data_IF_413302674913
#
_entry.id   IF_413302674913
#
_cell.length_a   1.000
_cell.length_b   1.000
_cell.length_c   1.000
_cell.angle_alpha   90.00
_cell.angle_beta   90.00
_cell.angle_gamma   90.00
#
_symmetry.space_group_name_H-M   'P 1'
#
loop_
_entity.id
_entity.type
_entity.pdbx_description
1 polymer ?
#
# COMPACT_ATOMS: atom_id res chain seq x y z
N UNK A 1 1.47 2.98 30.02
CA UNK A 1 2.17 2.04 29.54
C UNK A 1 3.41 1.75 28.72
N UNK A 2 4.08 0.51 28.73
CA UNK A 2 5.43 0.80 27.94
C UNK A 2 4.72 0.16 26.18
N UNK A 3 4.91 1.14 25.41
CA UNK A 3 4.57 0.41 24.09
C UNK A 3 4.96 -0.40 23.25
N UNK A 4 4.86 -1.08 22.72
CA UNK A 4 5.04 -2.54 21.78
C UNK A 4 6.15 -2.46 20.89
N UNK A 5 6.79 -3.23 20.83
CA UNK A 5 8.20 -3.35 19.98
C UNK A 5 7.84 -3.03 18.81
N UNK A 6 6.85 -2.46 18.04
CA UNK A 6 6.28 -2.90 16.58
C UNK A 6 6.35 -1.41 16.14
N UNK A 7 6.43 -1.43 14.83
CA UNK A 7 6.54 -0.08 13.97
C UNK A 7 4.99 -0.99 12.94
N UNK A 8 4.82 0.22 12.95
CA UNK A 8 3.12 0.22 11.54
C UNK A 8 3.25 1.21 10.47
N UNK A 9 3.39 0.89 9.46
CA UNK A 9 3.64 1.96 8.48
C UNK A 9 2.63 2.10 7.09
N UNK A 10 1.79 3.04 6.78
CA UNK A 10 0.36 2.75 5.57
C UNK A 10 1.06 3.39 4.94
N UNK A 11 1.39 3.17 3.76
CA UNK A 11 1.79 3.89 2.61
C UNK A 11 0.91 4.74 2.08
N UNK A 12 -0.64 3.90 1.63
CA UNK A 12 -1.78 3.98 0.58
C UNK A 12 -2.70 4.33 1.63
N UNK A 13 -3.02 5.04 2.50
CA UNK A 13 -4.42 5.00 3.13
C UNK A 13 -4.74 6.31 2.87
N UNK A 14 -4.40 7.64 2.63
CA UNK A 14 -4.58 8.89 2.03
C UNK A 14 -5.43 9.31 0.84
N UNK A 15 -5.91 9.92 0.59
CA UNK A 15 -6.68 10.59 -0.44
C UNK A 15 -6.26 11.73 -1.03
N UNK A 16 -5.52 12.40 -0.78
CA UNK A 16 -4.81 13.66 -0.98
C UNK A 16 -3.91 13.97 -1.78
N UNK A 17 -4.48 14.86 -2.85
CA UNK A 17 -3.38 14.80 -3.81
C UNK A 17 -2.35 16.08 -3.38
N UNK A 18 -1.20 15.74 -3.78
CA UNK A 18 -0.16 16.61 -3.94
C UNK A 18 -0.65 17.69 -4.33
N UNK A 19 -0.37 19.00 -3.45
CA UNK A 19 -0.55 20.43 -4.14
C UNK A 19 -0.03 20.88 -5.66
N UNK A 20 0.91 20.63 -5.88
CA UNK A 20 1.56 20.56 -7.26
C UNK A 20 0.95 19.78 -8.27
N UNK A 21 0.30 19.15 -8.05
CA UNK A 21 -0.77 18.15 -9.27
C UNK A 21 -1.96 18.54 -9.05
N UNK A 22 -2.56 18.81 -8.37
CA UNK A 22 -4.01 19.71 -8.28
C UNK A 22 -4.05 19.53 -9.25
N UNK A 23 -4.14 20.89 -10.01
CA UNK A 23 -5.03 21.16 -11.82
C UNK A 23 -4.09 20.29 -12.52
N UNK A 24 -3.33 19.07 -12.65
CA UNK A 24 -2.78 18.31 -13.45
C UNK A 24 -3.61 16.92 -13.58
N UNK A 25 -4.13 16.54 -12.43
CA UNK A 25 -4.26 15.39 -11.95
C UNK A 25 -6.21 15.14 -13.30
N UNK A 26 -6.28 13.98 -13.15
CA UNK A 26 -7.56 13.90 -14.52
C UNK A 26 -8.81 13.15 -13.23
N UNK A 27 -8.10 12.23 -12.34
CA UNK A 27 -8.88 11.02 -11.50
C UNK A 27 -10.01 11.90 -10.76
N UNK A 28 -11.52 11.61 -10.67
CA UNK A 28 -11.92 11.86 -9.97
C UNK A 28 -11.76 11.62 -8.58
N UNK A 29 -12.46 11.85 -7.16
CA UNK A 29 -12.27 11.49 -5.73
C UNK A 29 -12.44 9.89 -5.77
N UNK A 30 -13.74 9.56 -6.24
CA UNK A 30 -13.95 8.22 -6.45
C UNK A 30 -12.48 6.87 -7.00
N UNK A 31 -12.16 7.77 -8.10
CA UNK A 31 -10.96 7.16 -8.60
C UNK A 31 -9.62 7.08 -7.53
N UNK A 32 -9.66 8.10 -6.90
CA UNK A 32 -8.69 8.21 -5.57
C UNK A 32 -8.82 6.85 -5.09
N UNK A 33 -10.21 7.02 -4.12
CA UNK A 33 -10.77 6.17 -3.70
C UNK A 33 -10.39 4.63 -3.78
N UNK A 34 -10.79 4.17 -5.02
CA UNK A 34 -10.99 3.19 -5.44
C UNK A 34 -9.07 3.01 -5.49
N UNK A 35 -8.38 3.60 -5.48
CA UNK A 35 -6.90 3.23 -5.44
C UNK A 35 -6.17 3.46 -4.56
N UNK A 36 -6.89 4.20 -3.63
CA UNK A 36 -6.36 3.76 -2.12
C UNK A 36 -6.85 2.92 -1.06
N UNK A 37 -5.51 2.32 -0.15
CA UNK A 37 -6.01 1.62 0.65
C UNK A 37 -6.70 2.14 1.55
N UNK A 38 -8.23 2.51 1.67
CA UNK A 38 -9.04 2.72 1.92
C UNK A 38 -9.49 2.61 3.87
N UNK A 39 -9.40 3.69 4.60
CA UNK A 39 -9.72 3.41 5.99
C UNK A 39 -8.26 2.56 6.77
N UNK A 40 -7.40 2.16 6.01
CA UNK A 40 -6.05 0.96 6.71
C UNK A 40 -5.61 1.85 7.88
N UNK A 41 -5.31 2.95 7.93
CA UNK A 41 -5.46 3.96 8.99
C UNK A 41 -6.43 3.94 10.12
N UNK A 42 -7.68 3.85 10.00
CA UNK A 42 -8.21 3.16 11.34
C UNK A 42 -8.48 2.15 11.25
N UNK A 43 -8.23 1.14 10.68
CA UNK A 43 -8.05 -0.53 11.22
C UNK A 43 -6.63 -0.54 11.63
N UNK A 44 -5.54 0.13 11.69
CA UNK A 44 -4.20 -0.12 12.43
C UNK A 44 -4.05 1.17 13.20
N UNK A 45 -5.08 1.75 13.40
CA UNK A 45 -4.73 2.98 14.24
C UNK A 45 -4.26 2.71 15.65
N UNK A 46 -3.13 2.01 15.88
CA UNK A 46 -2.63 1.86 17.48
C UNK A 46 -1.22 2.87 17.27
N UNK A 47 -1.50 4.59 17.70
CA UNK A 47 -0.78 5.28 17.17
C UNK A 47 0.02 5.38 18.92
N UNK A 48 -0.82 4.94 19.49
CA UNK A 48 -0.84 5.42 21.42
C UNK A 48 0.23 4.16 21.69
N UNK A 49 0.44 3.28 20.99
CA UNK A 49 0.03 1.49 21.51
C UNK A 49 1.92 0.99 20.78
N UNK A 50 1.99 1.32 19.93
CA UNK A 50 3.51 1.01 19.14
C UNK A 50 4.49 2.07 19.37
N UNK A 51 5.94 2.17 19.53
CA UNK A 51 7.14 2.24 18.86
C UNK A 51 7.02 3.56 17.76
N UNK A 52 6.56 3.02 16.64
CA UNK A 52 6.33 3.78 15.10
C UNK A 52 4.94 3.87 14.61
N UNK A 53 4.40 4.82 14.36
CA UNK A 53 3.68 4.95 13.30
C UNK A 53 3.73 5.86 12.31
N UNK A 54 3.68 5.50 11.04
CA UNK A 54 3.79 6.61 9.92
C UNK A 54 2.85 6.36 8.76
N UNK A 55 2.50 7.35 8.39
CA UNK A 55 1.31 6.97 7.02
C UNK A 55 1.76 7.96 6.19
N UNK A 56 1.71 8.00 4.54
CA UNK A 56 2.08 8.70 3.50
C UNK A 56 0.83 9.74 3.48
N UNK A 57 0.90 10.98 3.53
CA UNK A 57 -0.23 11.74 3.30
C UNK A 57 -0.74 11.80 2.16
N UNK A 58 -0.09 11.18 0.82
CA UNK A 58 -1.07 11.29 -0.59
C UNK A 58 -1.45 9.94 -1.02
N UNK A 59 -2.61 10.30 -2.01
CA UNK A 59 -2.84 9.12 -2.79
C UNK A 59 -2.13 8.48 -3.71
N UNK A 60 -1.91 7.43 -3.52
CA UNK A 60 -1.25 6.47 -3.87
C UNK A 60 -1.29 5.95 -5.52
N UNK A 61 -2.36 6.49 -5.94
CA UNK A 61 -2.65 6.49 -7.08
C UNK A 61 -2.63 7.67 -8.28
N UNK A 62 -1.36 8.18 -7.14
CA UNK A 62 -0.88 9.35 -7.98
C UNK A 62 0.80 9.57 -7.49
N UNK A 63 1.43 8.95 -6.20
CA UNK A 63 2.42 8.76 -5.77
C UNK A 63 2.38 7.91 -5.32
N UNK A 64 3.08 6.52 -5.92
CA UNK A 64 2.84 5.07 -5.27
C UNK A 64 4.65 4.78 -4.39
N UNK A 65 4.60 5.22 -2.98
CA UNK A 65 6.02 4.71 -2.20
C UNK A 65 5.96 3.32 -2.33
N UNK A 66 5.51 2.63 -2.68
CA UNK A 66 5.99 1.25 -2.62
C UNK A 66 6.40 0.89 -4.26
N UNK A 67 6.54 1.68 -5.31
CA UNK A 67 7.34 1.56 -6.33
C UNK A 67 8.68 1.76 -6.47
N UNK A 68 9.44 0.96 -7.00
CA UNK A 68 11.09 1.46 -7.09
C UNK A 68 10.81 2.50 -7.59
N UNK A 69 11.93 3.58 -7.16
CA UNK A 69 12.16 4.99 -7.95
C UNK A 69 12.84 4.79 -9.69
N UNK A 70 13.31 3.84 -9.42
CA UNK A 70 14.01 3.30 -11.10
C UNK A 70 12.64 2.97 -11.60
N UNK A 71 12.59 3.66 -13.27
CA UNK A 71 11.82 3.59 -14.03
C UNK A 71 11.86 1.96 -14.74
N UNK A 72 13.53 1.77 -14.57
CA UNK A 72 13.52 0.41 -15.45
C UNK A 72 12.90 -1.03 -15.17
N UNK A 73 12.46 -0.73 -13.54
CA UNK A 73 12.43 -1.69 -12.45
C UNK A 73 10.74 -1.49 -11.95
N UNK A 74 9.92 -0.91 -13.07
CA UNK A 74 8.35 -0.32 -12.73
C UNK A 74 7.90 -1.86 -13.36
N UNK A 75 7.05 -2.87 -12.58
CA UNK A 75 5.89 -3.99 -12.60
C UNK A 75 5.59 -3.91 -14.01
N UNK A 76 5.04 -2.91 -14.47
CA UNK A 76 4.23 -2.51 -15.85
C UNK A 76 4.75 -1.13 -15.80
N UNK A 77 4.02 -0.77 -17.04
CA UNK A 77 4.20 0.55 -18.18
C UNK A 77 3.36 1.41 -17.22
N UNK A 78 3.52 2.55 -16.93
CA UNK A 78 3.08 3.71 -15.89
C UNK A 78 2.61 3.54 -14.87
N UNK A 79 2.82 2.13 -13.87
CA UNK A 79 3.05 1.69 -12.42
C UNK A 79 4.13 1.89 -11.88
N UNK A 80 4.76 3.40 -12.23
CA UNK A 80 5.75 3.48 -11.32
C UNK A 80 5.39 4.36 -10.23
N UNK A 81 6.53 4.91 -9.50
CA UNK A 81 6.30 6.05 -8.03
C UNK A 81 5.67 7.13 -8.22
N UNK A 82 5.71 7.94 -9.64
CA UNK A 82 4.61 8.22 -10.30
C UNK A 82 3.90 7.97 -10.79
N UNK A 83 2.48 7.56 -10.84
CA UNK A 83 1.59 6.81 -11.73
C UNK A 83 1.48 7.71 -12.71
N UNK A 84 1.59 7.19 -14.10
CA UNK A 84 0.77 7.71 -15.22
C UNK A 84 -0.73 6.89 -15.32
N UNK A 85 -1.00 5.76 -14.96
CA UNK A 85 -1.66 4.71 -15.45
C UNK A 85 -2.72 4.06 -14.02
N UNK A 86 -4.31 4.67 -13.67
CA UNK A 86 -4.54 3.26 -12.28
C UNK A 86 -4.56 2.42 -12.27
N UNK A 87 -4.90 1.33 -11.56
CA UNK A 87 -4.76 -0.04 -11.44
C UNK A 87 -6.06 -0.79 -12.52
N UNK A 88 -6.76 0.84 -12.17
CA UNK A 88 -8.04 0.23 -13.08
C UNK A 88 -8.01 0.51 -14.54
N UNK A 89 -7.00 1.46 -15.09
CA UNK A 89 -6.68 1.88 -16.33
C UNK A 89 -7.25 3.63 -16.81
N UNK A 90 -7.46 3.95 -15.68
CA UNK A 90 -7.74 5.45 -15.68
C UNK A 90 -6.41 6.18 -16.05
N UNK A 91 -6.49 7.07 -17.06
CA UNK A 91 -4.97 8.19 -16.90
C UNK A 91 -5.08 9.07 -15.83
N UNK A 92 -4.12 9.33 -15.04
CA UNK A 92 -3.93 9.98 -13.88
C UNK A 92 -3.92 10.86 -14.06
N UNK A 93 -3.28 11.58 -15.16
CA UNK A 93 -3.20 13.23 -15.44
C UNK A 93 -4.09 13.52 -16.64
N UNK A 94 -4.34 14.86 -17.12
CA UNK A 94 -5.16 15.66 -17.77
C UNK A 94 -3.86 15.36 -19.11
N UNK A 95 -5.04 15.61 -20.34
CA UNK A 95 -3.53 15.71 -21.65
C UNK A 95 -2.71 16.65 -21.79
N UNK A 96 -1.51 16.07 -22.01
CA UNK A 96 -0.48 17.11 -21.90
C UNK A 96 -0.10 17.84 -20.49
N UNK A 97 -0.44 17.29 -19.64
CA UNK A 97 -0.09 17.75 -17.89
C UNK A 97 0.36 16.45 -17.25
N UNK A 98 1.16 15.82 -17.72
CA UNK A 98 1.57 14.97 -17.24
C UNK A 98 3.17 15.02 -16.42
N UNK A 99 3.70 14.94 -15.46
CA UNK A 99 5.21 15.33 -15.51
C UNK A 99 6.03 15.17 -16.11
N UNK A 100 6.51 16.08 -16.51
CA UNK A 100 8.10 16.55 -17.31
C UNK A 100 9.41 15.52 -16.27
N UNK A 101 10.58 15.45 -17.55
CA UNK A 101 11.29 14.83 -15.99
C UNK A 101 11.99 15.78 -14.56
N UNK A 102 11.81 17.33 -15.18
CA UNK A 102 12.11 18.09 -14.14
C UNK A 102 11.37 17.78 -12.58
N UNK A 103 9.39 18.05 -13.32
CA UNK A 103 8.94 17.75 -12.12
C UNK A 103 8.70 16.20 -11.36
N UNK A 104 9.26 15.07 -12.25
CA UNK A 104 9.55 14.26 -11.39
C UNK A 104 10.43 13.89 -10.76
N UNK A 105 11.49 14.46 -10.97
CA UNK A 105 12.70 14.54 -10.02
C UNK A 105 12.12 15.30 -8.53
N UNK A 106 11.24 16.35 -8.59
CA UNK A 106 10.87 17.18 -7.59
C UNK A 106 10.38 16.31 -6.95
N UNK A 107 9.36 15.53 -7.66
CA UNK A 107 8.56 14.94 -6.71
C UNK A 107 9.01 13.50 -5.58
N UNK A 108 9.80 13.10 -6.67
CA UNK A 108 10.62 11.93 -5.58
C UNK A 108 11.41 12.48 -4.50
N UNK A 109 11.85 14.12 -4.87
CA UNK A 109 12.83 14.74 -3.64
C UNK A 109 11.95 14.89 -2.42
N UNK A 110 10.76 15.32 -2.52
CA UNK A 110 10.09 16.43 -1.86
C UNK A 110 9.01 14.81 -1.39
N UNK A 111 8.88 13.71 -2.04
CA UNK A 111 7.62 12.96 -1.23
C UNK A 111 8.55 11.69 -0.67
N UNK A 112 9.14 10.90 -2.23
CA UNK A 112 9.62 10.05 -2.35
C UNK A 112 10.91 9.76 -1.26
N UNK A 113 11.69 10.48 -1.62
CA UNK A 113 13.48 10.39 -0.51
C UNK A 113 13.12 10.37 0.68
N UNK A 114 12.16 11.30 1.39
CA UNK A 114 11.87 11.36 2.47
C UNK A 114 10.83 10.43 3.23
N UNK A 115 9.89 9.66 2.71
CA UNK A 115 9.39 8.68 3.37
C UNK A 115 10.46 7.32 3.33
N UNK A 116 11.11 6.89 2.54
CA UNK A 116 12.20 6.10 2.46
C UNK A 116 13.46 6.11 3.41
N UNK A 117 14.09 7.51 3.82
CA UNK A 117 14.57 7.96 4.76
C UNK A 117 14.13 7.71 6.15
N UNK A 118 12.76 8.01 6.48
CA UNK A 118 11.92 7.47 7.62
C UNK A 118 11.82 6.27 7.77
N UNK A 119 11.64 5.60 6.58
CA UNK A 119 11.66 4.06 6.59
C UNK A 119 13.48 3.23 7.07
N UNK A 120 13.94 3.79 6.76
CA UNK A 120 15.16 3.33 7.02
C UNK A 120 15.53 3.91 8.16
N UNK A 121 15.38 4.92 9.29
CA UNK A 121 15.25 5.20 10.07
C UNK A 121 14.48 4.42 10.74
N UNK A 122 13.43 3.76 10.91
CA UNK A 122 12.47 2.98 11.74
C UNK A 122 13.29 1.71 11.59
N UNK A 123 13.34 1.53 10.69
CA UNK A 123 14.14 0.14 10.77
C UNK A 123 15.41 -0.53 10.98
N UNK A 124 16.15 1.02 11.41
CA UNK A 124 17.46 0.80 12.00
C UNK A 124 17.43 1.02 13.75
N UNK A 125 16.09 1.23 13.86
CA UNK A 125 15.54 1.42 15.40
C UNK A 125 15.59 -0.07 16.32
N UNK A 126 16.58 -0.15 17.06
CA UNK A 126 16.97 -1.66 17.43
C UNK A 126 15.87 -2.31 18.53
N UNK A 127 14.87 -0.93 18.95
CA UNK A 127 13.84 -1.50 20.02
C UNK A 127 13.01 -1.54 19.19
N UNK A 128 12.65 -1.91 17.67
CA UNK A 128 12.09 -2.11 16.89
C UNK A 128 12.05 -3.97 16.54
N UNK A 129 10.81 -4.64 16.66
CA UNK A 129 10.74 -6.41 16.90
C UNK A 129 10.33 -6.63 15.20
N UNK A 130 9.36 -5.51 15.19
CA UNK A 130 8.20 -6.23 13.33
C UNK A 130 8.13 -4.76 13.35
N UNK A 131 8.18 -5.05 12.13
CA UNK A 131 7.34 -3.90 11.13
C UNK A 131 5.60 -4.39 10.06
N UNK A 132 5.30 -3.81 10.69
CA UNK A 132 3.76 -4.10 9.80
C UNK A 132 3.49 -2.85 8.83
N UNK A 133 3.27 -3.95 7.31
CA UNK A 133 3.43 -2.85 6.34
C UNK A 133 2.09 -2.85 6.49
N UNK A 134 1.21 -2.11 6.44
CA UNK A 134 -0.26 -2.58 6.48
C UNK A 134 -0.58 -1.70 4.97
N UNK A 135 -1.80 -2.87 4.77
CA UNK A 135 -2.85 -2.84 3.51
C UNK A 135 -4.10 -2.91 3.15
N UNK A 136 -4.88 -2.38 2.82
CA UNK A 136 -6.15 -3.13 2.52
C UNK A 136 -6.43 -3.33 0.51
N UNK A 137 -7.29 -4.55 0.68
CA UNK A 137 -7.16 -5.02 -0.67
C UNK A 137 -8.87 -4.75 -1.44
N UNK A 138 -8.75 -4.42 -2.66
CA UNK A 138 -10.39 -4.41 -3.32
C UNK A 138 -10.44 -6.08 -3.18
N UNK A 139 -11.72 -6.97 -2.94
CA UNK A 139 -12.25 -7.72 -2.30
C UNK A 139 -12.06 -8.43 -3.85
N UNK A 140 -12.57 -7.99 -5.17
CA UNK A 140 -12.12 -8.49 -6.31
C UNK A 140 -10.68 -7.45 -7.45
N UNK A 141 -10.26 -8.09 -7.44
CA UNK A 141 -8.69 -7.64 -8.22
C UNK A 141 -9.15 -6.21 -9.10
N UNK A 142 -8.20 -5.67 -9.66
CA UNK A 142 -8.20 -4.72 -10.55
C UNK A 142 -8.09 -5.55 -11.43
N UNK A 143 -8.63 -4.86 -12.99
CA UNK A 143 -8.65 -5.68 -14.25
C UNK A 143 -6.83 -5.57 -14.93
N UNK A 144 -6.12 -4.81 -14.11
CA UNK A 144 -5.02 -4.50 -14.62
C UNK A 144 -3.98 -6.21 -14.05
N UNK A 145 -4.38 -6.16 -12.74
CA UNK A 145 -3.53 -6.79 -11.85
C UNK A 145 -3.68 -8.31 -11.86
N UNK A 146 -4.75 -8.97 -12.64
CA UNK A 146 -4.98 -10.18 -12.37
C UNK A 146 -6.53 -10.75 -12.96
N UNK A 147 -6.97 -12.08 -12.30
CA UNK A 147 -7.82 -12.68 -12.47
C UNK A 147 -9.05 -11.77 -12.14
N UNK A 148 -10.08 -10.96 -12.72
CA UNK A 148 -11.11 -10.14 -11.77
C UNK A 148 -12.05 -10.80 -11.54
N UNK A 149 -12.11 -12.05 -11.62
CA UNK A 149 -13.40 -13.19 -11.10
C UNK A 149 -13.21 -14.12 -10.30
N UNK A 150 -11.85 -13.67 -9.45
CA UNK A 150 -11.26 -14.64 -8.43
C UNK A 150 -11.48 -13.26 -7.43
N UNK A 151 -12.27 -13.97 -6.21
CA UNK A 151 -12.45 -13.22 -5.01
C UNK A 151 -11.39 -13.19 -3.72
N UNK A 152 -10.46 -12.43 -3.36
CA UNK A 152 -9.41 -12.42 -2.71
C UNK A 152 -9.22 -13.21 -1.22
N UNK A 153 -8.92 -13.16 -0.83
CA UNK A 153 -8.65 -13.95 0.77
C UNK A 153 -8.99 -12.63 1.72
N UNK A 154 -10.45 -12.75 2.57
CA UNK A 154 -10.36 -11.40 3.50
C UNK A 154 -9.12 -10.46 4.28
N UNK A 155 -8.33 -11.60 4.59
CA UNK A 155 -6.77 -11.02 5.50
C UNK A 155 -5.97 -12.01 4.37
N UNK A 156 -4.93 -11.29 3.89
CA UNK A 156 -3.26 -12.03 3.45
C UNK A 156 -2.26 -11.34 4.81
N UNK A 157 -1.21 -12.17 4.89
CA UNK A 157 -0.37 -11.96 5.72
C UNK A 157 1.05 -12.12 4.49
N UNK A 158 1.61 -11.40 4.18
CA UNK A 158 2.75 -11.40 3.19
C UNK A 158 3.87 -11.31 3.93
N UNK A 159 5.06 -12.14 3.35
CA UNK A 159 6.02 -12.14 4.07
C UNK A 159 7.31 -11.73 2.57
N UNK A 160 6.92 -11.73 1.24
CA UNK A 160 7.48 -11.70 0.08
C UNK A 160 7.81 -13.10 -0.39
N UNK A 161 7.12 -14.20 0.51
CA UNK A 161 7.63 -15.80 -0.17
C UNK A 161 6.69 -15.86 -0.97
N UNK A 162 6.65 -17.37 -1.02
CA UNK A 162 5.54 -18.61 -1.98
C UNK A 162 4.36 -18.22 -1.16
N UNK A 163 3.22 -19.06 -1.53
CA UNK A 163 2.01 -19.07 -0.96
C UNK A 163 1.71 -19.77 0.40
N UNK A 164 2.78 -20.15 1.06
CA UNK A 164 3.26 -20.94 2.08
C UNK A 164 4.41 -20.12 2.69
N UNK A 165 4.73 -18.91 2.59
CA UNK A 165 5.32 -17.62 3.20
C UNK A 165 6.56 -18.59 3.25
N UNK A 166 7.28 -19.39 2.21
CA UNK A 166 8.56 -20.20 2.23
C UNK A 166 9.25 -19.15 0.80
N UNK A 167 10.53 -19.28 0.97
CA UNK A 167 11.44 -18.41 0.18
C UNK A 167 10.89 -18.77 -1.22
N UNK A 168 11.06 -18.11 -2.11
CA UNK A 168 10.93 -18.26 -3.30
C UNK A 168 12.42 -18.20 -4.24
N UNK A 169 12.43 -18.98 -5.37
CA UNK A 169 13.65 -19.15 -5.93
C UNK A 169 14.33 -17.57 -6.50
N UNK A 170 13.41 -16.82 -6.80
CA UNK A 170 13.10 -15.86 -7.75
C UNK A 170 13.59 -14.95 -7.05
N UNK A 171 13.38 -14.84 -6.12
CA UNK A 171 13.66 -13.81 -4.97
C UNK A 171 14.45 -13.84 -3.66
N UNK A 172 14.93 -15.11 -3.67
CA UNK A 172 16.08 -15.44 -2.08
C UNK A 172 16.22 -14.83 -1.11
N UNK A 173 15.16 -14.31 -0.65
CA UNK A 173 14.91 -13.85 1.04
C UNK A 173 13.29 -13.66 0.94
N UNK A 174 13.22 -13.59 2.61
CA UNK A 174 11.83 -13.37 3.19
C UNK A 174 12.02 -11.73 3.89
N UNK A 175 10.88 -11.49 3.84
CA UNK A 175 10.48 -9.98 4.91
C UNK A 175 10.20 -10.69 6.60
N UNK A 176 9.65 -11.71 6.40
CA UNK A 176 9.60 -12.30 7.60
C UNK A 176 9.60 -14.01 7.67
N UNK A 177 10.33 -14.33 8.68
CA UNK A 177 10.37 -16.02 9.04
C UNK A 177 8.93 -16.64 8.86
N UNK A 178 9.01 -17.55 8.27
CA UNK A 178 7.98 -18.49 7.57
C UNK A 178 6.96 -18.61 8.84
N UNK A 179 7.13 -19.39 10.05
CA UNK A 179 6.65 -19.67 10.82
C UNK A 179 6.03 -18.33 11.41
N UNK A 180 7.12 -16.82 11.68
CA UNK A 180 5.77 -15.65 12.09
C UNK A 180 4.91 -15.61 11.35
N UNK A 181 4.98 -15.27 10.01
CA UNK A 181 4.10 -15.00 9.03
C UNK A 181 2.57 -16.43 9.06
N UNK A 182 2.90 -17.29 8.83
CA UNK A 182 1.62 -18.68 9.32
C UNK A 182 1.06 -18.16 10.73
N UNK A 183 1.69 -17.92 11.72
CA UNK A 183 1.14 -17.74 12.71
C UNK A 183 0.69 -16.26 12.94
N UNK A 184 0.82 -15.20 12.35
CA UNK A 184 -0.02 -14.42 12.31
C UNK A 184 -1.37 -14.83 11.47
N UNK A 185 -1.43 -15.40 10.07
CA UNK A 185 -2.42 -15.52 9.20
C UNK A 185 -3.20 -16.86 9.77
N UNK A 186 -2.51 -17.15 11.18
CA UNK A 186 -3.60 -18.39 11.35
C UNK A 186 -4.83 -17.68 12.88
N UNK A 187 -3.81 -16.93 13.47
CA UNK A 187 -4.79 -15.49 14.41
C UNK A 187 -5.61 -14.76 13.67
N UNK A 188 -5.18 -14.33 12.46
CA UNK A 188 -6.31 -13.40 11.51
C UNK A 188 -7.23 -14.19 11.02
N UNK A 189 -6.87 -15.16 10.89
CA UNK A 189 -8.11 -15.96 10.32
C UNK A 189 -9.03 -16.40 11.08
N UNK A 190 -8.79 -16.58 12.26
CA UNK A 190 -9.74 -17.33 13.63
C UNK A 190 -10.35 -15.95 14.26
N UNK A 191 -9.60 -14.98 14.24
CA UNK A 191 -10.22 -13.23 15.02
C UNK A 191 -11.42 -12.93 14.07
N UNK A 192 -11.49 -13.00 12.19
CA UNK A 192 -11.87 -12.54 11.58
C UNK A 192 -12.62 -13.61 10.74
N UNK A 193 -13.20 -14.53 11.18
CA UNK A 193 -13.99 -15.73 10.99
C UNK A 193 -15.07 -15.40 10.57
N UNK A 194 -15.72 -14.36 11.71
CA UNK A 194 -17.50 -14.22 11.88
C UNK A 194 -17.53 -12.50 11.48
N UNK A 195 -16.25 -11.76 10.54
CA UNK A 195 -17.04 -10.84 10.03
C UNK A 195 -17.96 -11.32 8.62
N UNK A 196 -18.90 -10.67 8.78
CA UNK A 196 -20.00 -10.99 7.68
C UNK A 196 -19.58 -10.02 6.45
N UNK A 197 -19.67 -10.87 5.53
CA UNK A 197 -19.39 -9.71 4.17
C UNK A 197 -20.32 -8.82 3.77
N UNK A 198 -19.89 -7.55 3.71
CA UNK A 198 -20.71 -6.03 3.13
C UNK A 198 -21.10 -6.68 1.80
N UNK A 199 -22.09 -6.48 2.24
CA UNK A 199 -23.66 -6.31 1.20
C UNK A 199 -23.14 -5.41 0.33
N UNK A 200 -23.77 -5.34 -0.82
CA UNK A 200 -23.59 -4.24 -1.65
C UNK A 200 -24.48 -2.81 -1.01
N UNK A 201 -24.54 -1.70 -0.43
CA UNK A 201 -25.27 -0.58 -0.32
C UNK A 201 -26.05 -0.38 -1.33
N UNK A 202 -27.24 -0.61 -0.95
CA UNK A 202 -28.23 -0.61 -1.21
C UNK A 202 -29.54 -1.89 -1.73
N UNK A 203 -28.66 -3.24 -1.34
CA UNK A 203 -29.77 -4.33 -1.72
C UNK A 203 -30.25 -4.10 -0.06
N UNK A 204 -31.37 -3.92 -0.30
CA UNK A 204 -32.16 -4.29 0.72
C UNK A 204 -32.77 -6.22 0.84
N UNK A 205 -32.45 -6.51 2.17
CA UNK A 205 -33.01 -7.89 2.15
C UNK A 205 -35.08 -7.91 2.54
#
# INVERSE_FOLDING_TARGET
MKKLPIAIVSPHGSLAVPPELTERVALSQEQIFNEADAYIDDIFDFRDRVLHWAAFPYARGIIDVNRPSDVALQPRDGDGVIKEITSYGAPVFKPGMQPDAALAAELLRKYYYPWHEQMVAIAADERVKLVIDAHSMAAVGPDLYGDPSQRRARVMVGNLGDKNGRIRPDRGKLAAPTSLANRFADLLGERLADIKPFVEAGVET
#
